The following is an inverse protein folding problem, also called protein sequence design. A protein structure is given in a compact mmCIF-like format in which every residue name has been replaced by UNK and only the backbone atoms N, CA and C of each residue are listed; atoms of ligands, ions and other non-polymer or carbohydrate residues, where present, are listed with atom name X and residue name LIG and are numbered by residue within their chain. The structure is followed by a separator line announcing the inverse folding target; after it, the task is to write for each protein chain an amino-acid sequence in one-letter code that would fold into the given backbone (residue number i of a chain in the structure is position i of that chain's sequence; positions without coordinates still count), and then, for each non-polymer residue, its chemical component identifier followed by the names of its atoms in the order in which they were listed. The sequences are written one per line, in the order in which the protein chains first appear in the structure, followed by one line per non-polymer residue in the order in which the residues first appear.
data_IF_673538266164
#
_entry.id   IF_673538266164
#
_cell.length_a   1.000
_cell.length_b   1.000
_cell.length_c   1.000
_cell.angle_alpha   90.00
_cell.angle_beta   90.00
_cell.angle_gamma   90.00
#
_symmetry.space_group_name_H-M   'P 1'
#
loop_
_entity.id
_entity.type
_entity.pdbx_description
1 polymer ?
#
# COMPACT_ATOMS: atom_id res chain seq x y z
N UNK A 1 87.07 7.66 -0.29
CA UNK A 1 86.36 6.76 0.25
C UNK A 1 85.09 6.54 -0.03
N UNK A 2 85.22 5.68 -1.10
CA UNK A 2 84.89 4.06 -1.21
C UNK A 2 84.06 3.34 0.08
N UNK A 3 82.52 3.27 -0.58
CA UNK A 3 82.35 2.13 -0.39
C UNK A 3 81.32 1.97 -1.78
N UNK A 4 81.23 0.05 -1.63
CA UNK A 4 80.43 0.03 -2.81
C UNK A 4 79.19 -1.35 -2.48
N UNK A 5 77.97 -1.33 -3.09
CA UNK A 5 77.37 -2.51 -2.87
C UNK A 5 76.29 -2.84 -1.88
N UNK A 6 74.71 -2.94 -2.09
CA UNK A 6 74.39 -4.18 -2.85
C UNK A 6 73.48 -4.52 -3.07
N UNK A 7 72.92 -5.34 -4.30
CA UNK A 7 71.28 -5.59 -4.45
C UNK A 7 70.37 -6.06 -3.53
N UNK A 8 68.96 -5.70 -3.99
CA UNK A 8 68.15 -6.86 -3.20
C UNK A 8 66.81 -6.40 -4.59
N UNK A 9 66.74 -7.43 -5.79
CA UNK A 9 65.12 -7.43 -6.26
C UNK A 9 64.19 -8.13 -5.66
N UNK A 10 62.90 -8.16 -5.39
CA UNK A 10 61.67 -8.66 -5.78
C UNK A 10 60.25 -8.12 -5.07
N UNK A 11 59.79 -7.83 -6.15
CA UNK A 11 58.30 -8.15 -6.31
C UNK A 11 57.01 -7.25 -5.41
N UNK A 12 56.44 -6.39 -5.62
CA UNK A 12 54.85 -6.53 -5.42
C UNK A 12 53.91 -5.98 -4.40
N UNK A 13 53.28 -4.98 -4.75
CA UNK A 13 52.13 -4.15 -3.72
C UNK A 13 51.73 -3.53 -4.64
N UNK A 14 50.26 -3.66 -5.30
CA UNK A 14 49.63 -2.82 -5.59
C UNK A 14 49.14 -1.96 -4.27
N UNK A 15 49.03 -0.75 -3.77
CA UNK A 15 48.53 0.40 -3.64
C UNK A 15 47.17 0.50 -4.39
N UNK A 16 46.23 -0.44 -4.42
CA UNK A 16 44.74 -0.27 -4.21
C UNK A 16 44.44 1.43 -3.56
N UNK A 17 44.18 2.38 -4.83
CA UNK A 17 43.52 3.70 -4.34
C UNK A 17 41.94 3.22 -4.43
N UNK A 18 41.80 3.47 -3.03
CA UNK A 18 40.19 4.22 -2.48
C UNK A 18 38.59 3.50 -3.93
N UNK A 19 38.08 2.30 -3.75
CA UNK A 19 37.01 2.19 -4.16
C UNK A 19 36.16 2.54 -2.72
N UNK A 20 35.95 4.05 -2.56
CA UNK A 20 35.21 4.31 -1.16
C UNK A 20 33.85 4.92 -2.24
N UNK A 21 34.26 5.46 -3.27
CA UNK A 21 32.93 5.97 -4.15
C UNK A 21 31.95 5.34 -4.67
N UNK A 22 31.97 3.92 -5.18
CA UNK A 22 31.03 3.32 -5.72
C UNK A 22 29.88 3.20 -5.07
N UNK A 23 29.80 2.73 -3.84
CA UNK A 23 28.86 2.18 -2.63
C UNK A 23 27.93 3.15 -2.31
N UNK A 24 28.84 4.29 -2.03
CA UNK A 24 27.76 5.75 -1.70
C UNK A 24 26.64 5.56 -2.44
N UNK A 25 27.39 5.81 -4.10
CA UNK A 25 25.90 6.23 -5.18
C UNK A 25 25.19 5.02 -5.45
N UNK A 26 25.75 3.54 -5.54
CA UNK A 26 24.73 2.45 -5.35
C UNK A 26 23.59 2.75 -4.50
N UNK A 27 24.03 2.83 -3.50
CA UNK A 27 23.05 3.04 -1.98
C UNK A 27 22.33 4.42 -1.88
N UNK A 28 22.65 5.51 -2.48
CA UNK A 28 21.81 6.62 -2.72
C UNK A 28 20.93 6.47 -3.73
N UNK A 29 20.95 5.30 -5.09
CA UNK A 29 20.02 5.65 -6.02
C UNK A 29 19.11 4.52 -5.70
N UNK A 30 19.70 3.43 -4.83
CA UNK A 30 18.41 2.31 -4.51
C UNK A 30 17.50 3.58 -3.43
N UNK A 31 18.20 3.99 -2.05
CA UNK A 31 16.93 4.54 -1.66
C UNK A 31 16.18 5.50 -2.16
N UNK A 32 16.59 6.62 -3.61
CA UNK A 32 15.83 7.42 -4.76
C UNK A 32 14.64 6.47 -4.59
N UNK A 33 15.10 5.31 -5.91
CA UNK A 33 14.28 4.17 -6.15
C UNK A 33 12.70 3.98 -5.45
N UNK A 34 13.01 3.61 -4.16
CA UNK A 34 12.08 3.49 -2.60
C UNK A 34 11.21 4.54 -2.54
N UNK A 35 12.16 5.55 -2.91
CA UNK A 35 10.97 6.90 -2.86
C UNK A 35 9.91 6.95 -4.12
N UNK A 36 10.17 6.81 -5.22
CA UNK A 36 9.85 7.05 -6.05
C UNK A 36 9.15 6.14 -6.32
N UNK A 37 9.18 4.62 -6.10
CA UNK A 37 8.27 3.71 -5.46
C UNK A 37 7.21 4.11 -4.64
N UNK A 38 7.07 4.46 -4.06
CA UNK A 38 6.29 4.58 -2.83
C UNK A 38 5.61 6.21 -2.66
N UNK A 39 5.89 6.82 -3.55
CA UNK A 39 4.95 8.19 -3.71
C UNK A 39 4.25 7.53 -5.47
N UNK A 40 4.40 6.77 -6.16
CA UNK A 40 4.10 6.47 -7.33
C UNK A 40 2.78 5.62 -6.90
N UNK A 41 2.95 4.81 -5.27
CA UNK A 41 2.07 3.94 -5.10
C UNK A 41 0.86 4.93 -4.52
N UNK A 42 1.53 5.87 -3.65
CA UNK A 42 0.48 6.40 -2.91
C UNK A 42 -0.51 7.12 -4.02
N UNK A 43 0.45 7.56 -4.80
CA UNK A 43 -0.47 8.66 -6.09
C UNK A 43 -1.73 7.69 -6.60
N UNK A 44 -0.92 6.41 -7.15
CA UNK A 44 -2.09 5.26 -8.34
C UNK A 44 -3.05 5.16 -7.22
N UNK A 45 -2.91 4.84 -5.60
CA UNK A 45 -4.02 4.39 -4.94
C UNK A 45 -5.04 5.69 -5.32
N UNK A 46 -4.70 6.92 -4.46
CA UNK A 46 -5.64 7.88 -5.08
C UNK A 46 -6.36 8.38 -5.99
N UNK A 47 -5.40 8.17 -7.20
CA UNK A 47 -6.18 8.60 -8.66
C UNK A 47 -6.87 7.17 -9.20
N UNK A 48 -6.73 5.76 -8.66
CA UNK A 48 -8.09 5.08 -8.98
C UNK A 48 -8.66 4.80 -8.37
N UNK A 49 -9.02 5.18 -6.49
CA UNK A 49 -10.31 5.23 -6.02
C UNK A 49 -10.76 6.26 -6.62
N UNK A 50 -10.32 7.88 -7.20
CA UNK A 50 -11.26 8.67 -7.67
C UNK A 50 -11.68 8.24 -8.80
N UNK A 51 -11.10 7.65 -9.74
CA UNK A 51 -11.27 6.92 -11.34
C UNK A 51 -12.27 6.16 -11.15
N UNK A 52 -12.58 5.03 -10.42
CA UNK A 52 -13.18 4.00 -10.16
C UNK A 52 -14.45 4.28 -9.89
N UNK A 53 -14.67 4.91 -9.17
CA UNK A 53 -16.29 5.22 -8.11
C UNK A 53 -16.44 4.45 -7.26
N UNK A 54 -15.45 3.80 -6.90
CA UNK A 54 -16.07 2.18 -6.10
C UNK A 54 -16.62 2.86 -4.68
N UNK A 55 -16.48 3.91 -3.88
CA UNK A 55 -17.20 4.12 -3.19
C UNK A 55 -19.14 4.58 -3.00
N UNK A 56 -19.55 5.70 -4.36
CA UNK A 56 -20.50 5.82 -4.91
C UNK A 56 -21.07 4.65 -5.59
N UNK A 57 -20.82 3.81 -6.42
CA UNK A 57 -20.92 2.91 -6.83
C UNK A 57 -21.97 1.86 -5.85
N UNK A 58 -20.56 1.52 -4.91
CA UNK A 58 -21.48 1.31 -3.67
C UNK A 58 -22.24 1.27 -3.18
N UNK A 59 -22.47 2.63 -2.75
CA UNK A 59 -23.39 3.29 -1.87
C UNK A 59 -25.12 3.21 -3.36
N UNK A 60 -24.91 3.47 -4.08
CA UNK A 60 -25.87 3.32 -4.86
C UNK A 60 -26.56 1.99 -5.31
N UNK A 61 -25.41 0.72 -5.46
CA UNK A 61 -25.99 -0.47 -5.79
C UNK A 61 -26.47 -0.63 -4.15
N UNK A 62 -26.07 -0.44 -2.93
CA UNK A 62 -26.66 -0.66 -2.08
C UNK A 62 -28.36 -0.44 -1.87
N UNK A 63 -28.43 0.74 -1.89
CA UNK A 63 -30.06 2.14 -1.93
C UNK A 63 -30.76 1.14 -2.85
N UNK A 64 -30.42 0.70 -4.14
CA UNK A 64 -31.35 0.18 -4.96
C UNK A 64 -31.70 -0.93 -4.49
N UNK A 65 -30.79 -1.84 -3.94
CA UNK A 65 -30.62 -3.60 -3.95
C UNK A 65 -31.35 -3.82 -2.67
N UNK A 66 -31.48 -2.63 -1.80
CA UNK A 66 -32.29 -2.86 -0.31
C UNK A 66 -33.50 -1.77 -0.29
N UNK A 67 -33.33 -0.86 -1.14
CA UNK A 67 -34.82 -0.25 -1.52
C UNK A 67 -34.40 1.24 -0.35
N UNK A 68 -33.16 1.74 0.47
CA UNK A 68 -32.99 2.64 0.97
C UNK A 68 -32.91 3.94 0.61
N UNK A 69 -33.65 4.58 -0.35
CA UNK A 69 -33.21 5.65 -0.93
C UNK A 69 -33.28 6.98 -0.14
N UNK A 70 -33.82 6.73 1.09
CA UNK A 70 -33.65 7.52 2.45
C UNK A 70 -32.42 7.97 2.29
N UNK A 71 -31.40 7.31 2.60
CA UNK A 71 -29.99 7.64 2.28
C UNK A 71 -29.10 8.69 0.92
N UNK A 72 -29.83 8.88 0.72
CA UNK A 72 -29.32 9.57 -0.19
C UNK A 72 -30.05 11.08 -0.65
N UNK A 73 -31.58 11.60 0.09
CA UNK A 73 -32.67 12.53 0.10
C UNK A 73 -32.12 13.86 0.60
N UNK A 74 -30.84 13.53 1.80
CA UNK A 74 -30.13 15.05 1.75
C UNK A 74 -28.74 14.93 1.49
N UNK A 75 -28.59 15.75 0.49
CA UNK A 75 -27.04 15.94 -0.53
C UNK A 75 -26.27 16.23 0.51
N UNK A 76 -26.54 16.75 1.74
CA UNK A 76 -25.06 16.96 2.73
C UNK A 76 -24.69 16.12 3.26
N UNK A 77 -25.53 15.08 3.85
CA UNK A 77 -25.71 14.27 4.98
C UNK A 77 -24.88 13.18 4.10
N UNK A 78 -25.54 13.05 3.13
CA UNK A 78 -24.80 12.19 1.76
C UNK A 78 -23.48 12.17 1.12
N UNK A 79 -22.74 13.68 0.93
CA UNK A 79 -21.76 14.28 1.02
C UNK A 79 -20.87 13.38 1.93
N UNK A 80 -21.22 13.92 3.10
CA UNK A 80 -20.53 13.03 4.26
C UNK A 80 -20.16 11.93 4.22
N UNK A 81 -21.57 10.99 4.18
CA UNK A 81 -21.21 9.42 4.06
C UNK A 81 -20.44 9.14 2.98
N UNK A 82 -19.85 9.41 2.14
CA UNK A 82 -19.37 9.58 1.19
C UNK A 82 -17.43 9.65 1.04
N UNK A 83 -17.55 10.60 2.25
CA UNK A 83 -16.53 11.42 2.59
C UNK A 83 -15.81 10.47 3.72
N UNK A 84 -16.49 10.10 4.98
CA UNK A 84 -16.54 8.33 5.54
C UNK A 84 -16.16 7.76 4.71
N UNK A 85 -16.66 7.04 4.18
CA UNK A 85 -16.80 5.99 3.71
C UNK A 85 -15.65 5.98 2.42
N UNK A 86 -15.24 6.85 1.89
CA UNK A 86 -13.68 7.50 1.32
C UNK A 86 -12.65 6.94 1.84
N UNK A 87 -12.77 7.65 3.30
CA UNK A 87 -11.28 7.54 4.07
C UNK A 87 -11.55 6.02 4.55
N UNK A 88 -12.25 4.80 5.00
CA UNK A 88 -12.39 3.90 5.43
C UNK A 88 -11.98 2.74 3.46
N UNK A 89 -12.46 2.97 2.26
CA UNK A 89 -11.73 2.71 1.37
C UNK A 89 -10.24 2.80 1.09
N UNK A 90 -9.74 4.27 1.48
CA UNK A 90 -8.23 4.52 1.37
C UNK A 90 -7.45 3.42 2.19
N UNK A 91 -7.96 3.50 3.70
CA UNK A 91 -7.37 2.49 4.80
C UNK A 91 -7.45 1.15 4.40
N UNK A 92 -8.17 0.54 3.91
CA UNK A 92 -8.83 -0.81 3.30
C UNK A 92 -7.51 -1.19 2.36
N UNK A 93 -7.31 0.09 1.46
CA UNK A 93 -6.59 -0.27 -0.01
C UNK A 93 -5.29 -0.26 0.21
N UNK A 94 -4.95 0.97 1.32
CA UNK A 94 -3.53 1.47 1.78
C UNK A 94 -2.74 0.39 2.55
N UNK A 95 -3.30 -0.72 3.29
CA UNK A 95 -3.48 -1.57 4.36
C UNK A 95 -2.99 -2.94 3.59
N UNK A 96 -4.01 -3.45 2.33
CA UNK A 96 -3.78 -4.33 1.11
C UNK A 96 -2.10 -4.17 0.17
N UNK A 97 -2.47 -2.77 -0.11
CA UNK A 97 -1.41 -2.49 -1.03
C UNK A 97 0.07 -2.57 -0.05
N UNK A 98 0.28 -1.74 0.99
CA UNK A 98 0.91 -2.19 1.72
C UNK A 98 1.91 -3.45 2.23
N UNK A 99 1.07 -4.70 2.57
CA UNK A 99 1.06 -5.90 2.62
C UNK A 99 1.82 -6.51 1.06
N UNK A 100 1.08 -6.19 0.21
CA UNK A 100 1.35 -6.90 -1.26
C UNK A 100 2.88 -6.15 -1.20
N UNK A 101 3.11 -5.07 -1.18
CA UNK A 101 4.90 -4.97 -1.73
C UNK A 101 5.53 -5.02 -0.44
N UNK A 102 5.64 -5.13 0.59
CA UNK A 102 6.71 -5.42 1.99
C UNK A 102 6.56 -6.83 2.11
N UNK A 103 5.30 -7.70 2.20
CA UNK A 103 5.28 -9.07 2.98
C UNK A 103 4.67 -9.65 2.11
N UNK A 104 4.50 -9.72 1.18
CA UNK A 104 3.96 -10.46 -0.21
C UNK A 104 5.89 -10.39 -1.47
N UNK A 105 5.95 -11.96 -1.49
CA UNK A 105 7.42 -12.30 -2.06
C UNK A 105 7.29 -11.89 -3.90
N UNK A 106 8.08 -10.86 -3.84
CA UNK A 106 7.74 -10.36 -5.09
C UNK A 106 8.97 -11.49 -5.93
N UNK A 107 8.09 -11.72 -7.32
CA UNK A 107 9.37 -12.66 -8.24
C UNK A 107 10.63 -12.03 -8.56
N UNK A 108 11.37 -12.60 -7.86
CA UNK A 108 12.94 -11.77 -7.88
C UNK A 108 13.76 -13.37 -9.03
N UNK A 109 12.98 -13.21 -9.91
CA UNK A 109 13.56 -14.19 -11.51
C UNK A 109 13.95 -15.34 -11.36
N UNK A 110 15.28 -15.80 -11.24
CA UNK A 110 15.81 -16.94 -11.14
C UNK A 110 16.00 -17.57 -9.68
N UNK A 111 15.47 -16.38 -8.48
CA UNK A 111 16.10 -16.69 -7.22
C UNK A 111 14.49 -16.55 -6.18
N UNK A 112 14.61 -17.20 -5.17
CA UNK A 112 13.33 -17.72 -4.42
C UNK A 112 12.81 -16.17 -4.25
N UNK A 113 11.18 -16.08 -4.51
CA UNK A 113 10.78 -14.93 -3.84
C UNK A 113 11.32 -14.59 -2.19
N UNK A 114 11.30 -13.14 -2.03
CA UNK A 114 11.77 -12.88 -0.44
C UNK A 114 10.93 -11.39 -0.46
N UNK A 115 10.68 -11.59 0.86
CA UNK A 115 9.80 -10.56 1.02
C UNK A 115 10.96 -8.93 1.90
N UNK A 116 10.21 -8.15 1.55
CA UNK A 116 11.31 -6.90 1.88
C UNK A 116 12.06 -7.05 3.32
N UNK A 117 13.17 -6.50 3.07
CA UNK A 117 13.77 -6.29 4.28
C UNK A 117 13.04 -5.49 5.30
N UNK A 118 12.99 -5.70 6.45
CA UNK A 118 12.12 -5.21 7.73
C UNK A 118 12.57 -3.38 7.93
N UNK A 119 13.59 -3.58 7.50
CA UNK A 119 14.21 -2.02 7.70
C UNK A 119 13.68 -0.88 6.73
N UNK A 120 13.89 -1.78 5.16
CA UNK A 120 13.23 -1.15 3.94
C UNK A 120 12.09 -1.32 4.00
N UNK A 121 11.28 -1.87 4.39
CA UNK A 121 9.61 -1.70 4.76
C UNK A 121 9.20 -0.91 5.12
N UNK A 122 10.10 -0.35 6.91
CA UNK A 122 9.93 0.59 7.54
C UNK A 122 10.21 1.92 6.34
N UNK A 123 11.33 1.99 6.09
CA UNK A 123 11.61 3.37 5.17
C UNK A 123 10.65 3.68 4.31
N UNK A 124 10.23 2.48 3.21
CA UNK A 124 9.13 2.87 2.07
C UNK A 124 7.42 3.46 3.10
N UNK A 125 7.57 2.50 4.04
CA UNK A 125 5.86 2.70 4.41
C UNK A 125 6.26 4.37 5.32
N UNK A 126 7.36 4.72 5.62
CA UNK A 126 7.59 6.26 5.72
C UNK A 126 7.34 7.41 4.68
N UNK A 127 7.89 6.62 3.64
CA UNK A 127 7.82 7.66 2.67
C UNK A 127 6.66 7.36 1.95
N UNK A 128 5.72 6.73 1.87
CA UNK A 128 4.66 6.46 1.12
C UNK A 128 3.62 7.33 2.21
N UNK A 129 3.31 7.33 3.39
CA UNK A 129 2.90 8.09 3.91
C UNK A 129 2.97 9.70 4.09
N UNK A 130 4.19 9.99 3.23
CA UNK A 130 4.89 11.26 3.31
C UNK A 130 4.47 11.53 2.22
N UNK A 131 4.33 10.65 0.88
CA UNK A 131 4.14 11.04 -0.45
C UNK A 131 2.11 11.97 -0.18
N UNK A 132 1.44 10.45 0.64
CA UNK A 132 0.05 10.17 0.65
C UNK A 132 -0.08 11.78 1.49
N UNK A 133 0.12 12.09 2.32
CA UNK A 133 -0.59 13.47 3.49
C UNK A 133 -0.20 14.45 2.49
N UNK A 134 1.15 14.46 1.45
CA UNK A 134 0.90 15.51 0.21
C UNK A 134 0.42 15.65 -0.73
N UNK A 135 -0.01 14.37 -0.91
CA UNK A 135 -1.48 14.91 -1.82
C UNK A 135 -2.65 14.71 -1.50
N UNK A 136 -2.81 14.65 -0.12
CA UNK A 136 -4.26 14.33 0.11
C UNK A 136 -4.22 16.22 1.00
N UNK A 137 -3.49 16.79 1.43
CA UNK A 137 -3.28 17.96 1.39
C UNK A 137 -3.36 17.92 2.77
N UNK A 138 -2.99 17.24 3.64
CA UNK A 138 -3.44 17.04 5.16
C UNK A 138 -3.14 17.95 5.92
N UNK A 139 -3.36 18.15 7.32
CA UNK A 139 -2.72 18.41 8.70
C UNK A 139 -1.82 17.59 9.22
N UNK A 140 -0.96 17.67 9.96
CA UNK A 140 0.15 17.11 10.92
C UNK A 140 -0.93 16.03 11.60
N UNK A 141 -2.34 16.99 12.32
CA UNK A 141 -3.37 16.24 13.10
C UNK A 141 -4.23 14.91 12.40
N UNK A 142 -4.75 15.40 10.99
CA UNK A 142 -5.00 14.17 10.17
C UNK A 142 -4.01 13.13 9.94
N UNK A 143 -2.87 13.71 9.11
CA UNK A 143 -2.09 12.34 9.13
C UNK A 143 -1.49 11.41 10.13
N UNK A 144 -1.54 12.17 11.79
CA UNK A 144 -1.73 10.79 12.87
C UNK A 144 -2.66 10.32 12.73
N UNK A 145 -3.95 11.09 12.95
CA UNK A 145 -4.91 10.20 12.73
C UNK A 145 -4.74 9.03 11.86
N UNK A 146 -4.76 9.19 10.33
CA UNK A 146 -4.58 8.10 9.29
C UNK A 146 -3.74 7.29 9.70
N UNK A 147 -2.35 7.39 10.00
CA UNK A 147 -1.30 6.58 10.16
C UNK A 147 -1.81 5.75 11.83
N UNK A 148 -2.52 6.45 12.29
CA UNK A 148 -3.24 5.12 13.84
C UNK A 148 -3.92 4.38 13.25
N UNK A 149 -4.93 4.93 12.51
CA UNK A 149 -6.16 4.06 12.23
C UNK A 149 -5.41 3.16 10.83
N UNK A 150 -4.74 3.18 9.72
CA UNK A 150 -4.61 2.28 9.22
C UNK A 150 -3.14 1.22 10.28
N UNK A 151 -2.82 1.76 10.74
CA UNK A 151 -1.99 0.85 11.69
C UNK A 151 -2.95 -0.20 12.78
N UNK A 152 -4.12 0.60 13.14
CA UNK A 152 -5.32 -0.38 13.75
C UNK A 152 -5.58 -1.53 13.13
N UNK A 153 -5.76 -0.92 11.34
CA UNK A 153 -5.93 -1.87 10.61
C UNK A 153 -5.46 -2.77 10.06
N UNK A 154 -4.18 -2.83 10.09
CA UNK A 154 -3.36 -3.70 9.63
C UNK A 154 -3.44 -4.96 11.28
N UNK A 155 -3.68 -4.22 12.20
CA UNK A 155 -3.58 -5.11 13.27
C UNK A 155 -4.56 -6.39 13.61
N UNK A 156 -6.01 -5.50 12.59
CA UNK A 156 -7.27 -6.20 12.93
C UNK A 156 -7.12 -7.16 11.71
N UNK A 157 -6.28 -6.97 10.51
CA UNK A 157 -6.29 -7.73 9.23
C UNK A 157 -5.19 -8.90 9.93
N UNK A 158 -4.23 -8.84 10.79
CA UNK A 158 -3.41 -10.08 11.03
C UNK A 158 -4.27 -11.21 11.51
N UNK A 159 -4.98 -10.18 12.61
CA UNK A 159 -5.76 -11.11 13.92
C UNK A 159 -7.48 -11.88 12.94
N UNK A 160 -7.43 -11.41 12.27
CA UNK A 160 -8.42 -12.00 11.11
C UNK A 160 -8.22 -12.95 10.41
N UNK A 161 -6.45 -13.08 10.29
CA UNK A 161 -6.07 -14.19 9.68
C UNK A 161 -6.23 -15.41 9.97
N UNK A 162 -5.87 -15.59 11.74
CA UNK A 162 -6.09 -16.55 12.50
C UNK A 162 -7.74 -17.71 12.35
N UNK A 163 -7.35 -18.74 12.08
CA UNK A 163 -9.11 -19.50 11.67
C UNK A 163 -9.77 -19.47 12.72
N UNK A 164 -10.58 -19.14 12.51
CA UNK A 164 -12.14 -19.47 12.81
C UNK A 164 -12.74 -20.04 12.05
N UNK A 165 -13.73 -20.97 12.58
CA UNK A 165 -14.88 -21.24 11.76
C UNK A 165 -15.34 -21.45 9.97
N UNK A 166 -14.57 -22.39 9.15
CA UNK A 166 -15.05 -22.09 7.90
C UNK A 166 -16.06 -21.53 7.65
N UNK A 167 -15.97 -20.30 7.16
CA UNK A 167 -17.01 -19.38 6.74
C UNK A 167 -18.13 -19.79 5.41
N UNK A 168 -19.19 -19.43 5.62
CA UNK A 168 -20.05 -19.65 4.51
C UNK A 168 -20.01 -18.84 3.88
N UNK A 169 -20.22 -19.29 1.85
CA UNK A 169 -20.17 -18.38 0.83
C UNK A 169 -21.29 -17.18 0.73
N UNK A 170 -22.26 -17.32 1.83
CA UNK A 170 -23.21 -16.43 2.15
C UNK A 170 -22.81 -15.37 2.87
N UNK A 171 -21.57 -15.36 3.83
CA UNK A 171 -21.46 -14.58 4.60
C UNK A 171 -20.53 -13.54 4.34
N UNK A 172 -20.72 -12.36 5.13
CA UNK A 172 -20.07 -11.59 5.27
C UNK A 172 -18.81 -11.38 5.15
N UNK A 173 -17.21 -11.13 4.65
CA UNK A 173 -15.81 -11.20 5.20
C UNK A 173 -15.58 -10.66 6.60
N UNK A 174 -14.81 -11.34 7.64
CA UNK A 174 -14.49 -10.93 8.61
C UNK A 174 -13.11 -9.82 8.66
N UNK A 175 -13.26 -8.61 8.25
CA UNK A 175 -12.53 -7.80 7.61
C UNK A 175 -13.25 -6.08 8.54
N UNK A 176 -11.97 -5.27 8.53
CA UNK A 176 -12.32 -3.94 9.50
C UNK A 176 -13.09 -3.08 8.66
N UNK A 177 -12.79 -3.14 7.36
CA UNK A 177 -13.28 -2.50 6.41
C UNK A 177 -15.16 -2.90 6.37
N UNK A 178 -15.68 -3.77 6.18
CA UNK A 178 -16.86 -4.77 5.95
C UNK A 178 -17.57 -4.09 7.27
N UNK A 179 -17.25 -4.21 8.58
CA UNK A 179 -17.92 -3.98 9.96
C UNK A 179 -17.96 -2.13 9.90
N UNK A 180 -17.17 -1.45 9.66
CA UNK A 180 -17.00 0.09 10.10
C UNK A 180 -18.09 0.85 8.64
N UNK A 181 -17.86 0.00 7.46
CA UNK A 181 -18.08 0.23 6.02
C UNK A 181 -20.66 0.19 6.48
N UNK A 182 -20.77 -1.61 7.11
CA UNK A 182 -22.09 -1.30 7.78
C UNK A 182 -22.16 -0.52 8.58
N UNK A 183 -21.11 -0.02 9.47
CA UNK A 183 -21.92 0.68 10.55
C UNK A 183 -22.18 2.35 10.19
N UNK A 184 -21.17 2.37 9.77
CA UNK A 184 -21.66 4.05 8.56
C UNK A 184 -22.81 4.13 7.40
N UNK A 185 -22.81 2.85 7.06
CA UNK A 185 -23.64 2.73 5.91
C UNK A 185 -25.28 2.53 5.97
N UNK A 186 -25.51 1.67 7.25
CA UNK A 186 -26.55 1.36 7.50
C UNK A 186 -26.89 0.55 8.56
N UNK A 187 -26.62 1.16 10.28
CA UNK A 187 -26.49 0.70 11.38
C UNK A 187 -27.88 -0.26 11.49
N UNK A 188 -29.30 -0.23 10.76
CA UNK A 188 -30.25 -0.86 11.05
C UNK A 188 -30.48 -1.80 10.02
N UNK A 189 -29.67 -2.04 9.61
CA UNK A 189 -29.38 -3.36 7.89
C UNK A 189 -28.02 -3.94 7.91
N UNK A 190 -27.44 -4.28 9.44
CA UNK A 190 -26.25 -4.50 9.15
C UNK A 190 -25.95 -5.61 8.41
N UNK A 191 -26.36 -6.48 8.41
CA UNK A 191 -26.26 -7.44 7.57
C UNK A 191 -26.63 -7.78 5.58
N UNK A 192 -26.81 -6.84 5.79
CA UNK A 192 -27.16 -6.32 4.09
C UNK A 192 -26.31 -5.39 4.03
N UNK A 193 -25.80 -4.46 4.91
CA UNK A 193 -24.45 -3.62 4.52
C UNK A 193 -23.11 -4.06 4.61
N UNK A 194 -23.57 -5.29 5.41
CA UNK A 194 -21.84 -5.82 5.59
C UNK A 194 -21.72 -6.90 4.14
N UNK A 195 -22.70 -7.46 3.58
CA UNK A 195 -22.79 -8.37 2.57
C UNK A 195 -22.16 -7.34 1.40
N UNK A 196 -22.87 -6.14 1.14
CA UNK A 196 -22.39 -5.43 0.28
C UNK A 196 -21.16 -4.28 0.40
N UNK A 197 -20.63 -4.63 1.45
CA UNK A 197 -19.70 -3.87 1.81
C UNK A 197 -18.22 -5.05 1.57
N UNK A 198 -18.21 -6.50 2.02
CA UNK A 198 -17.25 -7.25 1.67
C UNK A 198 -17.57 -7.71 0.09
N UNK A 199 -18.65 -7.25 -0.88
CA UNK A 199 -18.48 -7.40 -2.28
C UNK A 199 -17.32 -6.15 -2.83
N UNK A 200 -17.50 -4.77 -2.14
CA UNK A 200 -17.09 -3.86 -2.68
C UNK A 200 -15.42 -3.57 -1.39
N UNK A 201 -15.33 -4.60 -0.95
CA UNK A 201 -13.72 -4.84 -0.03
C UNK A 201 -12.74 -5.81 -1.25
N UNK A 202 -13.92 -6.83 -2.39
CA UNK A 202 -12.69 -7.58 -3.01
C UNK A 202 -12.65 -6.75 -4.27
N UNK A 203 -13.44 -5.84 -4.63
CA UNK A 203 -13.18 -4.82 -5.79
C UNK A 203 -12.06 -4.11 -5.09
N UNK A 204 -11.98 -3.95 -4.17
CA UNK A 204 -10.47 -2.96 -3.51
C UNK A 204 -9.47 -3.40 -3.43
N UNK A 205 -9.40 -5.21 -3.20
CA UNK A 205 -7.98 -5.79 -2.95
C UNK A 205 -7.92 -5.87 -4.28
N UNK A 206 -8.92 -6.57 -5.64
CA UNK A 206 -8.64 -6.75 -6.97
C UNK A 206 -7.80 -5.48 -7.36
N UNK A 207 -8.05 -3.96 -7.19
CA UNK A 207 -7.28 -2.93 -7.32
C UNK A 207 -6.27 -2.75 -7.08
N UNK A 208 -5.96 -2.76 -5.44
CA UNK A 208 -4.67 -3.21 -4.80
C UNK A 208 -3.53 -3.80 -5.52
N UNK A 209 -3.87 -4.92 -6.13
CA UNK A 209 -3.14 -5.66 -6.68
C UNK A 209 -2.71 -5.12 -8.01
N UNK A 210 -3.42 -4.96 -8.72
CA UNK A 210 -3.52 -4.00 -10.10
C UNK A 210 -2.75 -2.75 -9.85
N UNK A 211 -2.99 -2.07 -8.97
CA UNK A 211 -1.87 -1.08 -8.57
C UNK A 211 -0.52 -1.04 -8.76
N UNK A 212 -0.99 -1.90 -7.70
CA UNK A 212 1.22 -2.57 -7.41
C UNK A 212 1.96 -3.32 -8.43
N UNK A 213 0.76 -4.36 -9.44
CA UNK A 213 1.45 -4.60 -10.40
C UNK A 213 1.88 -3.59 -11.41
N UNK A 214 0.97 -2.23 -11.78
CA UNK A 214 0.88 -1.08 -12.44
C UNK A 214 2.48 -0.26 -12.07
N UNK A 215 2.95 0.08 -10.67
CA UNK A 215 3.79 0.53 -10.40
C UNK A 215 5.09 -0.26 -10.26
N UNK A 216 5.16 -1.83 -10.59
CA UNK A 216 6.74 -2.11 -10.77
C UNK A 216 7.04 -2.02 -12.40
N UNK A 217 8.30 -1.18 -12.10
CA UNK A 217 8.76 -0.59 -13.53
C UNK A 217 9.27 -1.77 -14.47
N UNK A 218 9.21 -2.98 -14.22
CA UNK A 218 9.79 -3.86 -14.86
C UNK A 218 8.57 -4.21 -16.18
N UNK A 219 8.00 -4.03 -15.59
CA UNK A 219 6.56 -4.30 -16.90
C UNK A 219 6.38 -3.38 -18.20
N UNK A 220 6.70 -1.96 -17.76
CA UNK A 220 6.39 -0.78 -18.45
C UNK A 220 7.38 -0.77 -19.54
N UNK A 221 8.59 -1.77 -19.63
CA UNK A 221 9.66 -1.93 -20.38
C UNK A 221 9.05 -2.59 -21.62
N UNK A 222 8.07 -3.55 -21.65
CA UNK A 222 7.07 -4.18 -23.13
C UNK A 222 6.22 -3.66 -23.18
N UNK A 223 6.11 -2.46 -23.30
CA UNK A 223 4.82 -1.85 -23.72
C UNK A 223 5.06 -1.14 -24.51
N UNK A 224 5.99 -0.82 -25.11
CA UNK A 224 7.17 -0.01 -26.16
C UNK A 224 7.38 -0.61 -27.22
N UNK A 225 6.72 -1.14 -27.59
CA UNK A 225 7.47 -1.96 -29.15
C UNK A 225 5.67 -1.92 -30.11
#
# INVERSE_FOLDING_TARGET
MKFAGFFFWTTGGRVARNSCYHGAASMAQEKKNLADASATLARGITEALLRERIVPRFVDSYVIENGRHALQVHASNYRDLLTLLQREALLALAARALELVCSEPQPAGRSKPRPMLRRDAAIFRRKFLAALTRQQGWTAGDALEFQSDLQMYEQLIERANFPRRSRKPFEAANHPFVDRCAFLLDSSFMEKARLAASKTLASLEELAVQIVHSADPKENSFRTR
#
